data_IF_323134947645
#
_entry.id   IF_323134947645
#
_cell.length_a   1.000
_cell.length_b   1.000
_cell.length_c   1.000
_cell.angle_alpha   90.00
_cell.angle_beta   90.00
_cell.angle_gamma   90.00
#
_symmetry.space_group_name_H-M   'P 1'
#
loop_
_entity.id
_entity.type
_entity.pdbx_description
1 polymer ?
#
# COMPACT_ATOMS: atom_id res chain seq x y z
N UNK A 1 1.90 -3.51 22.69
CA UNK A 1 2.01 -3.42 21.24
C UNK A 1 2.55 -4.19 20.64
N UNK A 2 2.33 -4.81 19.94
CA UNK A 2 3.32 -6.00 19.20
C UNK A 2 4.48 -4.66 18.67
N UNK A 3 5.75 -5.86 18.47
CA UNK A 3 7.19 -4.98 18.16
C UNK A 3 6.79 -5.19 16.75
N UNK A 4 7.91 -4.94 15.38
CA UNK A 4 7.95 -4.81 14.68
C UNK A 4 8.90 -6.51 14.38
N UNK A 5 9.24 -7.22 15.09
CA UNK A 5 9.31 -8.83 14.60
C UNK A 5 8.72 -9.35 15.24
N UNK A 6 7.87 -9.15 16.05
CA UNK A 6 6.93 -10.07 16.40
C UNK A 6 5.37 -10.26 15.32
N UNK A 7 5.44 -8.82 15.06
CA UNK A 7 4.21 -8.88 13.60
C UNK A 7 4.90 -9.78 12.02
N UNK A 8 6.26 -9.46 12.40
CA UNK A 8 6.94 -10.44 11.15
C UNK A 8 7.17 -12.18 11.85
N UNK A 9 6.52 -12.08 12.66
CA UNK A 9 6.70 -14.74 13.18
C UNK A 9 5.65 -14.10 12.81
N UNK A 10 4.61 -13.47 13.68
CA UNK A 10 3.29 -13.63 13.84
C UNK A 10 2.66 -14.07 12.09
N UNK A 11 2.72 -12.95 11.62
CA UNK A 11 1.57 -12.75 10.78
C UNK A 11 2.39 -13.45 9.30
N UNK A 12 3.70 -13.25 9.49
CA UNK A 12 4.44 -13.41 8.28
C UNK A 12 5.24 -15.06 8.62
N UNK A 13 5.42 -15.45 9.19
CA UNK A 13 6.34 -16.87 9.53
C UNK A 13 7.74 -16.73 9.53
N UNK A 14 8.35 -15.19 9.41
CA UNK A 14 9.64 -15.35 9.40
C UNK A 14 9.93 -14.82 10.80
N UNK A 15 11.51 -15.53 11.01
CA UNK A 15 12.44 -15.04 12.51
C UNK A 15 12.88 -14.12 12.21
N UNK A 16 13.60 -13.92 11.53
CA UNK A 16 14.58 -12.54 11.54
C UNK A 16 14.20 -11.75 9.89
N UNK A 17 14.37 -10.65 10.14
CA UNK A 17 14.58 -9.51 8.36
C UNK A 17 15.64 -9.44 8.15
N UNK A 18 15.57 -9.75 5.98
CA UNK A 18 16.44 -9.62 5.73
C UNK A 18 17.17 -8.07 5.59
N UNK A 19 18.43 -8.06 4.95
CA UNK A 19 19.06 -7.16 5.15
C UNK A 19 18.33 -5.62 4.35
N UNK A 20 18.21 -4.71 5.16
CA UNK A 20 17.64 -3.26 4.43
C UNK A 20 16.36 -3.53 5.30
N UNK A 21 15.15 -4.36 5.29
CA UNK A 21 14.34 -4.36 5.88
C UNK A 21 13.78 -3.23 6.56
N UNK A 22 14.75 -3.99 8.39
CA UNK A 22 14.31 -3.15 9.49
C UNK A 22 14.29 -1.92 9.20
N UNK A 23 15.30 -0.90 8.45
CA UNK A 23 16.00 0.42 8.11
C UNK A 23 14.80 0.74 7.64
N UNK A 24 14.31 0.18 6.54
CA UNK A 24 12.88 0.84 5.95
C UNK A 24 11.41 1.29 6.98
N UNK A 25 11.08 -0.22 7.80
CA UNK A 25 10.25 -0.53 8.71
C UNK A 25 10.59 0.75 9.79
N UNK A 26 11.62 0.74 10.30
CA UNK A 26 11.93 1.61 11.57
C UNK A 26 11.59 2.85 10.85
N UNK A 27 11.79 3.34 9.86
CA UNK A 27 12.00 4.89 9.99
C UNK A 27 10.31 5.26 9.43
N UNK A 28 9.65 4.24 7.92
CA UNK A 28 8.15 4.46 8.62
C UNK A 28 7.13 4.79 9.91
N UNK A 29 7.35 3.63 10.34
CA UNK A 29 7.40 3.84 11.62
C UNK A 29 7.48 5.21 12.57
N UNK A 30 8.69 5.71 12.40
CA UNK A 30 9.28 6.87 13.19
C UNK A 30 8.38 7.84 12.28
N UNK A 31 7.60 7.87 11.38
CA UNK A 31 6.41 8.44 10.34
C UNK A 31 7.76 9.52 9.00
N UNK A 32 8.63 8.98 9.00
CA UNK A 32 9.64 9.08 7.83
C UNK A 32 8.96 8.70 6.73
N UNK A 33 8.86 9.04 5.33
CA UNK A 33 8.68 8.76 3.74
C UNK A 33 9.86 8.45 3.63
N UNK A 34 9.99 7.27 2.84
CA UNK A 34 11.08 6.24 2.66
C UNK A 34 11.19 6.19 1.06
N UNK A 35 11.91 5.54 0.48
CA UNK A 35 12.09 5.23 -0.76
C UNK A 35 12.81 3.89 -0.52
N UNK A 36 12.63 2.61 -1.07
CA UNK A 36 13.48 1.45 -0.88
C UNK A 36 13.63 1.10 -2.06
N UNK A 37 14.82 1.29 -2.88
CA UNK A 37 15.25 0.72 -3.86
C UNK A 37 15.82 -0.88 -3.19
N UNK A 38 15.09 -2.12 -4.27
CA UNK A 38 15.10 -3.45 -3.58
C UNK A 38 15.50 -4.33 -4.89
N UNK A 39 15.91 -5.16 -5.25
CA UNK A 39 16.03 -6.47 -6.61
C UNK A 39 14.76 -7.10 -6.32
N UNK A 40 14.38 -7.35 -7.58
CA UNK A 40 13.25 -8.84 -7.41
C UNK A 40 13.58 -9.52 -6.26
N UNK A 41 12.48 -10.32 -5.35
CA UNK A 41 12.59 -11.10 -4.52
C UNK A 41 13.35 -11.00 -2.94
N UNK A 42 13.55 -10.18 -2.92
CA UNK A 42 14.47 -8.91 -1.75
C UNK A 42 13.34 -8.59 -0.64
N UNK A 43 12.47 -9.45 -0.57
CA UNK A 43 10.92 -8.98 0.29
C UNK A 43 10.46 -7.78 0.53
N UNK A 44 10.37 -6.68 -0.72
CA UNK A 44 9.89 -5.50 -0.80
C UNK A 44 8.86 -5.50 0.02
N UNK A 45 7.43 -6.31 -0.27
CA UNK A 45 6.30 -6.26 0.55
C UNK A 45 6.02 -6.46 1.95
N UNK A 46 6.92 -7.06 2.42
CA UNK A 46 6.95 -7.18 4.13
C UNK A 46 7.68 -5.77 4.51
N UNK A 47 8.29 -4.86 3.87
CA UNK A 47 8.85 -4.02 4.09
C UNK A 47 7.61 -2.53 4.42
N UNK A 48 6.48 -2.93 3.96
CA UNK A 48 5.34 -2.10 4.15
C UNK A 48 4.39 -2.95 4.94
N UNK A 49 4.16 -4.08 4.42
CA UNK A 49 2.92 -4.37 5.30
C UNK A 49 3.15 -5.08 7.24
N UNK A 50 4.51 -5.12 7.13
CA UNK A 50 4.66 -4.74 8.77
C UNK A 50 4.02 -3.46 9.36
N UNK A 51 4.47 -2.40 8.99
CA UNK A 51 4.52 -0.94 9.30
C UNK A 51 2.44 -0.71 8.99
N UNK A 52 2.02 -1.51 8.03
CA UNK A 52 0.89 -1.23 8.02
C UNK A 52 0.07 -2.08 8.96
N UNK A 53 0.24 -3.25 9.78
CA UNK A 53 -0.54 -3.80 10.41
C UNK A 53 -0.16 -3.19 11.79
N UNK A 54 0.86 -2.31 11.98
CA UNK A 54 1.59 -1.71 13.31
C UNK A 54 0.81 -0.03 13.57
N UNK A 55 0.72 0.44 12.27
CA UNK A 55 -0.25 1.89 12.30
C UNK A 55 -1.08 1.83 12.44
N UNK A 56 -2.10 3.03 13.13
CA UNK A 56 -3.74 3.20 13.61
C UNK A 56 -4.27 3.23 11.83
N UNK A 57 -4.99 3.25 11.38
CA UNK A 57 -5.39 3.35 10.30
C UNK A 57 -5.99 2.49 8.74
N UNK A 58 -5.59 2.87 8.02
CA UNK A 58 -5.65 2.13 6.80
C UNK A 58 -4.43 2.84 6.06
N UNK A 59 -3.83 1.44 5.42
CA UNK A 59 -2.71 1.72 4.45
C UNK A 59 -3.04 1.59 2.86
N UNK A 60 -2.52 2.62 2.22
CA UNK A 60 -2.98 2.35 0.89
C UNK A 60 -2.25 1.82 0.04
N UNK A 61 -1.98 0.99 -1.31
CA UNK A 61 -0.47 0.76 -1.59
C UNK A 61 -1.20 0.69 -3.40
N UNK A 62 -1.01 1.69 -3.87
CA UNK A 62 -1.08 1.68 -5.37
C UNK A 62 0.08 1.10 -6.26
N UNK A 63 -0.27 0.34 -6.99
CA UNK A 63 0.05 -1.42 -7.94
C UNK A 63 -0.26 -0.64 -9.38
N UNK A 64 0.24 -0.87 -10.41
CA UNK A 64 -0.35 -1.26 -11.64
C UNK A 64 -0.57 -2.28 -11.97
N UNK A 65 -0.32 -3.50 -11.15
CA UNK A 65 -0.32 -4.88 -11.23
C UNK A 65 -1.51 -5.32 -10.86
N UNK A 66 -2.63 -5.50 -11.34
CA UNK A 66 -3.95 -5.95 -11.26
C UNK A 66 -4.08 -7.58 -11.26
N UNK A 67 -3.22 -8.21 -11.47
CA UNK A 67 -2.93 -9.49 -11.28
C UNK A 67 -2.51 -9.60 -9.92
N UNK A 68 -1.53 -9.08 -9.51
CA UNK A 68 -0.55 -9.28 -8.61
C UNK A 68 -1.65 -9.27 -7.35
N UNK A 69 -2.44 -7.58 -6.89
CA UNK A 69 -3.49 -7.23 -6.29
C UNK A 69 -4.23 -8.50 -5.59
N UNK A 70 -4.90 -9.55 -6.11
CA UNK A 70 -5.63 -10.18 -6.09
C UNK A 70 -4.94 -11.47 -5.42
N UNK A 71 -3.77 -11.54 -5.73
CA UNK A 71 -2.72 -13.14 -4.75
C UNK A 71 -2.17 -12.44 -3.59
N UNK A 72 -2.08 -11.15 -3.43
CA UNK A 72 -1.56 -10.03 -2.17
C UNK A 72 -2.14 -10.34 -1.46
N UNK A 73 -3.85 -9.40 -2.10
CA UNK A 73 -4.21 -9.56 -1.23
C UNK A 73 -5.14 -11.17 -0.22
N UNK A 74 -5.15 -12.22 -1.27
CA UNK A 74 -5.30 -13.48 -0.88
C UNK A 74 -4.23 -14.01 0.27
N UNK A 75 -2.86 -13.43 -0.03
CA UNK A 75 -1.87 -14.28 1.02
C UNK A 75 -2.08 -13.42 2.19
N UNK A 76 -2.43 -11.94 2.17
CA UNK A 76 -2.67 -11.37 3.15
C UNK A 76 -3.99 -11.93 4.09
N UNK A 77 -5.01 -12.03 3.68
CA UNK A 77 -6.14 -12.29 4.63
C UNK A 77 -6.16 -14.31 4.96
N UNK A 78 -5.32 -14.92 4.59
CA UNK A 78 -5.13 -16.31 4.90
C UNK A 78 -4.08 -15.72 6.23
N UNK A 79 -3.26 -15.33 5.95
CA UNK A 79 -2.19 -14.57 7.33
C UNK A 79 -2.91 -14.11 8.20
N UNK A 80 -4.50 -13.69 8.34
CA UNK A 80 -5.03 -13.21 9.57
C UNK A 80 -5.00 -11.37 9.23
N UNK A 81 -4.43 -10.86 8.27
CA UNK A 81 -4.34 -9.61 7.90
C UNK A 81 -5.55 -9.33 7.16
N UNK A 82 -6.86 -8.27 7.22
CA UNK A 82 -7.38 -7.57 6.22
C UNK A 82 -7.41 -7.10 5.58
N UNK A 83 -7.67 -7.37 3.79
CA UNK A 83 -7.28 -6.67 3.20
C UNK A 83 -8.22 -6.53 1.85
N UNK A 84 -8.44 -5.71 1.09
CA UNK A 84 -9.13 -5.68 -0.49
C UNK A 84 -8.29 -5.43 -0.97
N UNK A 85 -8.73 -5.31 -2.83
CA UNK A 85 -8.35 -4.85 -3.59
C UNK A 85 -9.21 -3.92 -4.36
N UNK A 86 -9.22 -2.80 -5.03
CA UNK A 86 -10.22 -1.76 -5.77
C UNK A 86 -9.34 -1.83 -7.26
N UNK A 87 -10.05 -2.25 -8.26
CA UNK A 87 -9.32 -2.11 -9.41
C UNK A 87 -10.52 -2.28 -10.56
N UNK A 88 -10.10 -2.88 -11.74
CA UNK A 88 -11.03 -2.84 -12.74
C UNK A 88 -11.81 -3.91 -12.72
N UNK A 89 -11.03 -5.13 -12.08
CA UNK A 89 -11.83 -6.07 -12.41
C UNK A 89 -12.89 -6.43 -11.45
N UNK A 90 -13.29 -5.55 -10.95
CA UNK A 90 -14.52 -5.46 -9.59
C UNK A 90 -15.90 -4.67 -10.18
N UNK A 91 -16.84 -5.77 -10.64
CA UNK A 91 -18.37 -5.12 -10.75
C UNK A 91 -18.07 -3.63 -9.93
N UNK A 92 -19.27 -2.70 -10.25
CA UNK A 92 -19.46 -1.59 -9.74
C UNK A 92 -20.33 -2.03 -8.12
N UNK A 93 -20.72 -3.25 -8.18
CA UNK A 93 -21.70 -3.41 -6.78
C UNK A 93 -20.63 -4.11 -5.97
N UNK A 94 -19.41 -4.29 -6.71
CA UNK A 94 -18.51 -5.51 -5.68
C UNK A 94 -17.39 -4.30 -4.70
N UNK A 95 -17.10 -3.29 -6.23
CA UNK A 95 -16.71 -1.79 -5.90
C UNK A 95 -17.42 -1.26 -4.76
N UNK A 96 -18.68 -0.92 -4.81
CA UNK A 96 -19.13 -0.18 -3.65
C UNK A 96 -19.63 -0.55 -2.19
N UNK A 97 -19.63 -2.48 -2.23
CA UNK A 97 -19.53 -3.23 -1.61
C UNK A 97 -18.29 -3.21 -0.57
N UNK A 98 -16.81 -3.43 -1.49
CA UNK A 98 -15.93 -2.96 -0.94
C UNK A 98 -15.89 -1.17 -0.42
N UNK A 99 -15.94 -0.31 -0.74
CA UNK A 99 -16.28 0.95 0.01
C UNK A 99 -16.93 1.41 1.03
N UNK A 100 -18.03 -0.02 1.10
CA UNK A 100 -18.84 0.53 2.34
C UNK A 100 -18.17 -0.45 3.63
N UNK A 101 -17.99 -1.69 3.34
CA UNK A 101 -16.87 -2.27 4.32
C UNK A 101 -15.72 -1.27 4.71
N UNK A 102 -14.73 -0.87 3.72
CA UNK A 102 -13.60 -0.08 4.08
C UNK A 102 -13.99 0.94 5.17
N UNK A 103 -15.44 1.67 5.08
CA UNK A 103 -15.86 3.07 5.73
C UNK A 103 -15.53 2.40 7.12
N UNK A 104 -16.10 1.11 7.66
CA UNK A 104 -15.94 0.53 8.99
C UNK A 104 -14.55 -0.16 9.11
N UNK A 105 -13.77 0.82 8.71
CA UNK A 105 -12.63 -0.09 8.94
C UNK A 105 -12.27 -1.20 9.17
N UNK A 106 -12.91 -2.03 8.39
CA UNK A 106 -12.58 -3.59 8.07
C UNK A 106 -11.44 -4.01 7.44
N UNK A 107 -10.61 -3.08 6.69
CA UNK A 107 -9.39 -3.70 6.38
C UNK A 107 -8.64 -2.88 6.37
N UNK A 108 -7.27 -3.47 6.82
CA UNK A 108 -6.00 -2.85 6.86
C UNK A 108 -5.09 -2.14 6.11
N UNK A 109 -5.07 -3.58 5.12
CA UNK A 109 -4.47 -2.63 3.54
C UNK A 109 -5.60 -2.59 2.64
N UNK A 110 -5.16 -1.80 1.97
CA UNK A 110 -6.24 -1.83 1.09
C UNK A 110 -5.80 -1.69 -0.38
N UNK A 111 -5.07 -2.80 -1.55
CA UNK A 111 -4.19 -1.89 -2.78
C UNK A 111 -5.76 -1.47 -3.88
N UNK A 112 -5.23 -0.51 -3.92
CA UNK A 112 -6.05 0.31 -5.57
C UNK A 112 -4.67 0.71 -6.45
N UNK A 113 -5.52 0.25 -7.67
CA UNK A 113 -5.03 0.51 -8.88
C UNK A 113 -4.56 2.31 -9.38
N UNK A 114 -3.85 2.86 -9.56
CA UNK A 114 -3.92 4.26 -10.12
C UNK A 114 -5.08 5.09 -10.50
N UNK A 115 -5.43 4.35 -11.18
CA UNK A 115 -6.91 5.13 -12.03
C UNK A 115 -7.97 5.38 -11.05
N UNK A 116 -8.24 5.00 -9.64
CA UNK A 116 -9.04 4.79 -9.42
C UNK A 116 -8.78 6.17 -8.08
N UNK A 117 -7.93 6.52 -8.11
CA UNK A 117 -7.57 8.06 -6.82
C UNK A 117 -8.41 9.18 -7.36
N UNK A 118 -8.72 9.40 -8.26
CA UNK A 118 -8.97 10.72 -8.38
C UNK A 118 -10.83 10.88 -8.76
N UNK A 119 -10.90 8.96 -8.38
CA UNK A 119 -12.36 9.40 -8.90
C UNK A 119 -13.26 9.71 -7.71
N UNK A 120 -14.08 10.42 -8.38
CA UNK A 120 -15.30 11.23 -6.84
C UNK A 120 -15.18 10.28 -5.51
N UNK A 121 -16.02 8.75 -5.97
CA UNK A 121 -16.53 7.85 -4.81
C UNK A 121 -14.94 7.30 -3.89
N UNK A 122 -13.57 7.39 -4.84
CA UNK A 122 -12.53 6.67 -4.02
C UNK A 122 -12.19 8.05 -2.91
N UNK A 123 -11.96 9.36 -3.84
CA UNK A 123 -11.73 10.53 -2.95
C UNK A 123 -12.46 11.22 -1.58
N UNK A 124 -13.71 10.18 -2.20
CA UNK A 124 -14.79 10.98 -0.91
C UNK A 124 -14.58 9.79 0.23
N UNK A 125 -14.29 8.92 -0.48
CA UNK A 125 -14.08 7.45 1.26
C UNK A 125 -12.73 7.97 1.69
N UNK A 126 -11.31 8.67 0.86
CA UNK A 126 -10.17 8.21 1.51
C UNK A 126 -10.12 9.72 2.74
N UNK A 127 -10.77 10.68 1.85
CA UNK A 127 -11.10 12.06 2.82
C UNK A 127 -11.92 11.55 3.94
N UNK A 128 -12.45 10.85 4.48
CA UNK A 128 -12.93 10.60 5.93
C UNK A 128 -12.70 10.05 6.53
N UNK A 129 -11.73 8.72 5.83
CA UNK A 129 -10.90 7.74 6.72
C UNK A 129 -9.49 8.44 6.89
N UNK A 130 -8.71 7.40 8.26
CA UNK A 130 -7.48 7.89 8.48
C UNK A 130 -6.69 6.97 7.77
N UNK A 131 -6.02 7.69 6.52
CA UNK A 131 -5.02 6.93 5.63
C UNK A 131 -3.80 7.28 6.42
N UNK A 132 -3.22 6.12 7.19
CA UNK A 132 -1.89 6.59 7.96
C UNK A 132 -0.66 5.89 6.82
N UNK A 133 -0.74 5.31 5.78
CA UNK A 133 0.61 5.56 4.61
C UNK A 133 -0.25 5.46 3.61
N UNK A 134 0.59 5.82 2.62
CA UNK A 134 0.47 5.45 0.96
C UNK A 134 1.65 4.57 0.83
N UNK A 135 1.35 3.82 0.34
CA UNK A 135 2.70 3.08 -0.36
C UNK A 135 2.56 2.81 -1.98
N UNK A 136 3.29 3.35 -2.89
CA UNK A 136 3.53 3.73 -4.01
C UNK A 136 4.62 2.65 -4.36
N UNK A 137 3.99 1.14 -4.92
CA UNK A 137 4.46 -0.31 -5.34
C UNK A 137 4.85 0.13 -6.85
N UNK A 138 6.24 -0.19 -7.49
CA UNK A 138 6.17 0.12 -8.56
C UNK A 138 6.84 1.59 -8.76
N UNK A 139 7.21 2.30 -8.11
CA UNK A 139 7.36 3.64 -7.79
C UNK A 139 8.42 4.18 -9.40
N UNK A 140 8.66 3.47 -10.07
CA UNK A 140 9.76 3.93 -11.13
C UNK A 140 8.33 3.98 -12.41
N UNK A 141 7.24 4.12 -12.19
CA UNK A 141 6.06 4.11 -13.09
C UNK A 141 6.20 6.12 -12.58
N UNK A 142 6.44 6.70 -12.30
CA UNK A 142 6.32 7.95 -12.15
C UNK A 142 7.01 7.95 -13.13
N UNK A 143 7.88 8.28 -13.52
CA UNK A 143 8.98 8.64 -14.32
C UNK A 143 8.63 8.95 -15.87
N UNK A 144 8.28 9.86 -16.26
CA UNK A 144 8.01 10.13 -17.53
C UNK A 144 8.85 9.84 -18.34
N UNK A 145 10.30 9.82 -18.39
CA UNK A 145 11.33 9.15 -19.06
C UNK A 145 11.67 7.58 -19.62
N UNK A 146 11.24 7.00 -18.31
CA UNK A 146 11.06 5.60 -18.41
C UNK A 146 10.01 4.88 -19.30
N UNK A 147 10.39 3.10 -19.57
CA UNK A 147 9.98 2.50 -20.51
C UNK A 147 8.44 1.92 -20.26
N UNK A 148 8.50 2.01 -18.64
CA UNK A 148 7.46 1.32 -17.61
C UNK A 148 6.30 2.68 -17.38
N UNK A 149 6.52 4.01 -17.53
CA UNK A 149 5.76 5.13 -17.63
C UNK A 149 4.20 4.58 -17.38
N UNK A 150 2.99 4.69 -16.68
CA UNK A 150 2.10 4.77 -16.25
C UNK A 150 1.07 6.63 -16.11
N UNK A 151 0.68 7.06 -17.02
CA UNK A 151 -0.02 8.15 -16.98
C UNK A 151 -0.76 8.73 -15.60
N UNK A 152 -1.43 7.08 -15.00
CA UNK A 152 -2.33 7.65 -13.81
C UNK A 152 -1.31 7.71 -12.73
N UNK A 153 0.27 7.54 -12.37
CA UNK A 153 0.94 7.56 -11.70
C UNK A 153 1.20 9.06 -11.11
N UNK A 154 0.81 9.98 -12.29
CA UNK A 154 0.90 11.43 -11.84
C UNK A 154 -0.33 11.87 -11.00
N UNK A 155 -1.28 11.09 -10.58
CA UNK A 155 -2.74 10.93 -9.94
C UNK A 155 -1.97 11.09 -8.54
N UNK A 156 -1.09 10.32 -8.35
CA UNK A 156 -0.83 9.91 -6.73
C UNK A 156 -0.20 11.41 -6.19
N UNK A 157 0.51 12.18 -6.93
CA UNK A 157 0.66 13.55 -6.07
C UNK A 157 -0.68 14.21 -5.47
N UNK A 158 -1.36 14.19 -6.97
CA UNK A 158 -2.95 15.24 -6.61
C UNK A 158 -3.44 14.89 -5.32
N UNK A 159 -3.79 13.30 -5.60
CA UNK A 159 -4.60 12.66 -4.24
C UNK A 159 -3.93 13.04 -3.46
N UNK A 160 -2.31 13.09 -2.80
CA UNK A 160 -1.95 13.26 -1.66
C UNK A 160 -2.00 14.84 -1.17
N UNK A 161 -2.03 15.53 -1.71
CA UNK A 161 -2.42 17.03 -2.17
C UNK A 161 -4.14 17.14 -1.29
N UNK A 162 -4.90 15.97 -1.55
CA UNK A 162 -6.51 15.62 -1.19
C UNK A 162 -6.76 15.63 0.11
N UNK A 163 -5.47 14.86 0.57
CA UNK A 163 -5.90 14.58 2.06
C UNK A 163 -5.83 15.42 3.04
N UNK A 164 -6.79 15.03 4.27
CA UNK A 164 -7.20 16.29 5.40
C UNK A 164 -5.13 16.09 5.77
N UNK A 165 -5.15 15.08 6.45
CA UNK A 165 -3.81 14.54 7.03
C UNK A 165 -2.76 14.00 6.38
N UNK A 166 -1.58 14.52 5.77
CA UNK A 166 -0.82 13.91 4.88
C UNK A 166 -0.63 12.83 5.64
N UNK A 167 -0.83 11.48 4.70
CA UNK A 167 -0.12 10.01 5.53
C UNK A 167 1.62 10.01 5.14
N UNK A 168 2.24 9.22 5.95
CA UNK A 168 3.32 8.79 5.19
C UNK A 168 3.61 8.16 4.06
N UNK A 169 4.70 8.76 3.30
CA UNK A 169 4.55 8.29 1.75
C UNK A 169 5.59 7.18 1.68
N UNK A 170 5.62 5.64 1.36
CA UNK A 170 6.51 5.06 1.10
C UNK A 170 6.55 4.34 -0.35
N UNK A 171 7.89 4.44 -0.68
CA UNK A 171 8.04 4.09 -2.44
C UNK A 171 8.68 2.80 -2.60
N UNK A 172 8.13 2.26 -3.72
CA UNK A 172 9.32 0.76 -3.66
C UNK A 172 9.31 0.99 -5.27
N UNK A 173 10.45 0.55 -5.28
CA UNK A 173 10.94 0.12 -6.53
C UNK A 173 12.32 -1.32 -7.06
N UNK A 174 12.32 -1.95 -7.82
CA UNK A 174 13.45 -2.61 -8.24
C UNK A 174 14.75 -1.93 -8.51
N UNK A 175 13.95 -1.00 -9.70
CA UNK A 175 15.17 0.08 -10.26
C UNK A 175 15.07 1.54 -10.15
N UNK A 176 15.92 2.22 -9.73
CA UNK A 176 15.80 3.89 -10.16
C UNK A 176 17.07 4.33 -11.23
N UNK A 177 15.63 5.12 -11.76
CA UNK A 177 16.50 5.68 -13.11
C UNK A 177 16.24 7.54 -13.07
#
# INVERSE_FOLDING_TARGET
MMKDYEVLKKYFGYESFREGQQELITNILERHDVLGIMPTGAGKSICYQVPAVMLEGITLVISPLISLMKDQVGTLNEAGIRAAYLNSSLSYAQYRKALSLARGYTYKIIYVAPERLMSDEFLSFAKEMKISMVCVDEAHCVSQWGQDFRPHYLHIREFLKEMPQRPIVSAFTATAT
#
